data_IF_848000231385
#
_entry.id   IF_848000231385
#
_cell.length_a   1.000
_cell.length_b   1.000
_cell.length_c   1.000
_cell.angle_alpha   90.00
_cell.angle_beta   90.00
_cell.angle_gamma   90.00
#
_symmetry.space_group_name_H-M   'P 1'
#
loop_
_entity.id
_entity.type
_entity.pdbx_description
1 polymer ?
#
# COMPACT_ATOMS: atom_id res chain seq x y z
N UNK A 1 7.10 12.53 1.34
CA UNK A 1 7.61 11.02 1.91
C UNK A 1 6.64 9.79 2.21
N UNK A 2 5.84 10.18 2.81
CA UNK A 2 4.75 8.83 3.45
C UNK A 2 4.27 8.30 1.87
N UNK A 3 4.38 9.11 1.40
CA UNK A 3 3.38 8.43 -0.10
C UNK A 3 4.55 7.71 -1.11
N UNK A 4 6.03 7.79 -1.12
CA UNK A 4 6.83 6.59 -1.59
C UNK A 4 7.47 5.87 -0.41
N UNK A 5 7.03 5.74 0.41
CA UNK A 5 7.07 4.67 1.73
C UNK A 5 6.11 3.94 1.42
N UNK A 6 4.71 4.00 1.23
CA UNK A 6 3.49 3.46 0.49
C UNK A 6 3.97 2.57 -0.69
N UNK A 7 4.49 3.62 -1.45
CA UNK A 7 4.51 2.66 -2.96
C UNK A 7 5.91 1.82 -2.82
N UNK A 8 6.70 1.67 -2.25
CA UNK A 8 7.48 1.10 -2.02
C UNK A 8 6.98 -0.20 -0.86
N UNK A 9 6.40 -0.31 0.02
CA UNK A 9 5.94 -1.12 1.00
C UNK A 9 4.85 -2.39 -0.38
N UNK A 10 4.31 -1.73 -0.98
CA UNK A 10 3.62 -2.60 -2.12
C UNK A 10 4.08 -3.02 -3.06
N UNK A 11 5.21 -2.55 -3.35
CA UNK A 11 6.08 -3.45 -4.40
C UNK A 11 7.20 -4.36 -3.78
N UNK A 12 7.22 -4.01 -2.61
CA UNK A 12 7.85 -5.44 -0.97
C UNK A 12 6.50 -6.46 -0.65
N UNK A 13 5.50 -6.23 -0.60
CA UNK A 13 4.87 -6.91 -0.73
C UNK A 13 4.18 -7.78 -1.57
N UNK A 14 4.10 -7.52 -3.20
CA UNK A 14 4.19 -8.23 -4.16
C UNK A 14 5.30 -9.07 -4.29
N UNK A 15 7.00 -8.56 -3.95
CA UNK A 15 7.73 -9.51 -3.99
C UNK A 15 7.75 -10.68 -3.18
N UNK A 16 6.99 -10.31 -1.99
CA UNK A 16 7.37 -11.69 -1.06
C UNK A 16 5.93 -12.10 -1.62
N UNK A 17 4.79 -12.22 -1.95
CA UNK A 17 4.17 -12.79 -2.52
C UNK A 17 3.86 -13.73 -3.57
N UNK A 18 5.27 -13.42 -4.51
CA UNK A 18 5.52 -13.66 -5.62
C UNK A 18 6.82 -15.00 -4.88
N UNK A 19 6.75 -15.16 -3.67
CA UNK A 19 7.98 -15.86 -3.65
C UNK A 19 7.28 -16.76 -2.30
N UNK A 20 6.30 -16.73 -1.62
CA UNK A 20 5.71 -17.47 -0.78
C UNK A 20 4.61 -18.14 -1.47
N UNK A 21 4.57 -18.70 -0.46
CA UNK A 21 3.12 -19.61 -1.15
C UNK A 21 1.87 -19.77 -0.14
N UNK A 22 0.45 -20.30 -0.23
CA UNK A 22 -0.54 -20.80 0.78
C UNK A 22 -0.86 -19.15 1.35
N UNK A 23 -0.97 -19.55 3.12
CA UNK A 23 -1.32 -18.31 4.11
C UNK A 23 -0.09 -17.20 3.65
N UNK A 24 1.03 -17.16 3.97
CA UNK A 24 1.87 -16.06 3.49
C UNK A 24 1.47 -15.39 2.40
N UNK A 25 1.10 -15.53 1.06
CA UNK A 25 1.15 -15.27 -0.17
C UNK A 25 -0.17 -14.66 -0.04
N UNK A 26 -0.94 -15.10 0.70
CA UNK A 26 -2.41 -14.40 1.07
C UNK A 26 -2.02 -13.20 2.50
N UNK A 27 -1.64 -13.46 3.42
CA UNK A 27 -1.45 -12.69 4.05
C UNK A 27 -0.75 -10.99 3.10
N UNK A 28 0.21 -11.42 2.09
CA UNK A 28 1.00 -10.15 1.98
C UNK A 28 0.12 -9.68 0.36
N UNK A 29 -0.67 -10.48 -0.09
CA UNK A 29 -1.59 -9.90 -1.02
C UNK A 29 -2.39 -8.77 -0.41
N UNK A 30 -3.35 -9.30 0.79
CA UNK A 30 -4.34 -8.44 1.74
C UNK A 30 -3.36 -7.51 2.45
N UNK A 31 -1.98 -7.24 2.96
CA UNK A 31 -1.39 -5.97 3.07
C UNK A 31 -1.00 -5.76 2.41
N UNK A 32 -0.63 -6.25 0.68
CA UNK A 32 -0.66 -4.70 -0.55
C UNK A 32 -1.72 -4.17 -0.67
N UNK A 33 -3.08 -4.72 -0.51
CA UNK A 33 -4.63 -3.99 -0.86
C UNK A 33 -4.56 -2.71 0.14
N UNK A 34 -4.53 -3.54 1.65
CA UNK A 34 -4.43 -2.39 2.54
C UNK A 34 -3.36 -1.05 2.07
N UNK A 35 -2.45 -1.56 1.90
CA UNK A 35 -1.37 -0.51 2.06
C UNK A 35 -1.77 0.65 0.41
N UNK A 36 -2.47 0.02 -0.97
CA UNK A 36 -2.70 0.62 -1.43
C UNK A 36 -4.05 1.42 -1.15
N UNK A 37 -4.83 0.82 -0.75
CA UNK A 37 -5.72 1.90 -0.07
C UNK A 37 -5.60 3.08 0.99
N UNK A 38 -4.46 2.90 1.64
CA UNK A 38 -3.83 3.79 2.32
C UNK A 38 -3.53 5.21 1.62
N UNK A 39 -2.74 4.41 0.50
CA UNK A 39 -1.97 5.16 -0.42
C UNK A 39 -3.42 6.10 -1.24
N UNK A 40 -4.02 5.83 -1.22
CA UNK A 40 -5.40 6.44 -2.30
C UNK A 40 -5.94 7.58 -0.99
N UNK A 41 -5.99 6.84 -0.13
CA UNK A 41 -6.37 8.20 1.45
C UNK A 41 -5.74 8.84 1.78
N UNK A 42 -4.57 8.96 1.50
CA UNK A 42 -3.44 9.61 1.97
C UNK A 42 -3.45 10.56 0.48
N UNK A 43 -3.47 10.08 -0.23
CA UNK A 43 -3.33 11.06 -1.51
C UNK A 43 -4.49 11.93 -1.88
N UNK A 44 -5.67 11.46 -1.28
CA UNK A 44 -7.12 12.41 -1.15
C UNK A 44 -6.95 12.83 -0.54
N UNK A 45 -6.44 12.81 1.21
CA UNK A 45 -6.07 13.88 1.97
C UNK A 45 -5.41 15.11 1.87
N UNK A 46 -4.04 14.84 1.41
CA UNK A 46 -2.95 15.73 0.54
C UNK A 46 -3.75 16.71 -0.76
N UNK A 47 -4.82 16.10 -1.51
CA UNK A 47 -5.57 16.69 -2.79
C UNK A 47 -7.07 17.60 -1.72
N UNK A 48 -6.95 17.16 -0.70
CA UNK A 48 -7.95 18.34 0.02
C UNK A 48 -7.14 20.00 -0.25
N UNK A 49 -8.23 20.67 -0.86
CA UNK A 49 -7.81 22.31 -1.04
C UNK A 49 -8.32 22.52 0.45
N UNK A 50 -7.47 23.61 0.77
CA UNK A 50 -7.70 23.92 2.15
C UNK A 50 -8.90 24.88 1.83
N UNK A 51 -10.16 24.45 2.60
CA UNK A 51 -11.40 25.33 2.68
C UNK A 51 -11.03 26.45 3.77
N UNK A 52 -10.39 27.46 3.42
CA UNK A 52 -10.18 28.49 4.14
C UNK A 52 -11.98 29.12 3.81
#
# INVERSE_FOLDING_TARGET
>A
MIKVVLAAAVLLQIGVAFSSDGLARSLAELTAFLVAVALVFVHQSGTKPRQD
#
